data_IF_296153441305
#
_entry.id   IF_296153441305
#
_cell.length_a   1.000
_cell.length_b   1.000
_cell.length_c   1.000
_cell.angle_alpha   90.00
_cell.angle_beta   90.00
_cell.angle_gamma   90.00
#
_symmetry.space_group_name_H-M   'P 1'
#
loop_
_entity.id
_entity.type
_entity.pdbx_description
1 polymer ?
#
# COMPACT_ATOMS: atom_id res chain seq x y z
N UNK A 1 -28.25 -4.14 -23.95
CA UNK A 1 -27.62 -3.23 -23.00
C UNK A 1 -27.00 -2.29 -24.18
N UNK A 2 -26.30 -0.89 -24.11
CA UNK A 2 -25.37 -0.03 -25.07
C UNK A 2 -24.03 -0.68 -24.68
N UNK A 3 -23.04 -1.27 -25.36
CA UNK A 3 -21.71 -1.68 -25.62
C UNK A 3 -20.90 -0.57 -24.54
N UNK A 4 -21.43 0.49 -25.48
CA UNK A 4 -20.62 1.41 -23.74
C UNK A 4 -21.45 1.47 -22.83
N UNK A 5 -22.47 1.49 -22.03
CA UNK A 5 -22.74 1.44 -21.05
C UNK A 5 -21.90 0.39 -20.16
N UNK A 6 -22.18 -0.48 -21.05
CA UNK A 6 -21.60 -1.48 -20.41
C UNK A 6 -20.12 -2.03 -19.76
N UNK A 7 -18.94 -0.66 -20.56
CA UNK A 7 -17.72 -0.85 -20.06
C UNK A 7 -17.63 -0.02 -19.14
N UNK A 8 -19.12 1.59 -18.81
CA UNK A 8 -18.52 1.91 -18.05
C UNK A 8 -19.35 1.86 -16.26
N UNK A 9 -20.01 0.25 -16.74
CA UNK A 9 -20.78 -0.15 -15.60
C UNK A 9 -19.94 -1.06 -15.30
N UNK A 10 -18.65 -2.14 -16.17
CA UNK A 10 -17.63 -3.01 -15.62
C UNK A 10 -16.32 -2.04 -15.14
N UNK A 11 -16.41 -0.52 -15.49
CA UNK A 11 -15.62 0.08 -14.71
C UNK A 11 -16.01 0.31 -12.86
N UNK A 12 -17.63 0.74 -13.04
CA UNK A 12 -17.61 1.03 -11.65
C UNK A 12 -17.42 -0.50 -10.92
N UNK A 13 -17.61 -1.80 -11.39
CA UNK A 13 -17.56 -2.51 -10.71
C UNK A 13 -16.25 -3.37 -10.09
N UNK A 14 -15.07 -2.59 -11.13
CA UNK A 14 -13.96 -2.85 -10.71
C UNK A 14 -13.71 -1.79 -9.56
N UNK A 15 -13.98 -0.67 -9.77
CA UNK A 15 -13.77 0.53 -8.70
C UNK A 15 -14.33 -0.12 -6.90
N UNK A 16 -15.61 -0.78 -7.13
CA UNK A 16 -15.60 -1.41 -6.26
C UNK A 16 -15.02 -2.04 -5.13
N UNK A 17 -14.48 -3.23 -6.56
CA UNK A 17 -13.63 -4.35 -5.60
C UNK A 17 -12.41 -3.39 -4.84
N UNK A 18 -11.87 -2.49 -6.26
CA UNK A 18 -10.55 -1.31 -5.10
C UNK A 18 -10.76 -0.83 -4.13
N UNK A 19 -12.11 0.01 -4.24
CA UNK A 19 -12.69 0.68 -3.31
C UNK A 19 -12.92 -0.03 -1.93
N UNK A 20 -13.21 -1.42 -1.99
CA UNK A 20 -13.11 -2.81 -0.59
C UNK A 20 -11.62 -2.58 0.11
N UNK A 21 -10.97 -3.06 -1.13
CA UNK A 21 -9.48 -3.13 -0.56
C UNK A 21 -8.81 -1.95 0.18
N UNK A 22 -9.35 -0.54 -0.71
CA UNK A 22 -8.37 0.34 0.23
C UNK A 22 -9.39 0.46 1.52
N UNK A 23 -10.73 0.63 1.76
CA UNK A 23 -11.50 1.05 2.52
C UNK A 23 -10.63 0.14 3.67
N UNK A 24 -10.51 -1.43 3.80
CA UNK A 24 -10.45 -2.56 4.72
C UNK A 24 -8.50 -2.33 4.90
N UNK A 25 -7.78 -1.96 4.08
CA UNK A 25 -6.50 -1.07 4.24
C UNK A 25 -6.47 -0.29 5.29
N UNK A 26 -7.12 0.42 5.48
CA UNK A 26 -7.85 1.97 6.38
C UNK A 26 -8.83 1.75 7.79
N UNK A 27 -9.75 0.92 7.12
CA UNK A 27 -10.39 0.67 8.15
C UNK A 27 -10.40 0.52 9.66
N UNK A 28 -9.03 -0.55 9.20
CA UNK A 28 -8.56 -1.33 10.91
C UNK A 28 -7.83 -0.81 11.63
N UNK A 29 -6.94 0.74 11.00
CA UNK A 29 -5.93 1.56 11.89
C UNK A 29 -7.05 2.02 12.94
N UNK A 30 -8.39 2.27 12.63
CA UNK A 30 -8.67 3.21 14.20
C UNK A 30 -9.64 2.07 14.98
N UNK A 31 -9.36 1.22 14.32
CA UNK A 31 -10.21 -0.37 15.47
C UNK A 31 -8.82 -0.92 16.07
N UNK A 32 -7.33 -1.17 16.21
CA UNK A 32 -6.46 -1.35 16.59
C UNK A 32 -6.21 -1.23 17.82
N UNK A 33 -6.90 -0.31 18.61
CA UNK A 33 -6.66 -0.67 20.39
C UNK A 33 -8.34 -1.75 20.79
N UNK A 34 -9.19 -1.39 19.92
CA UNK A 34 -10.66 -2.36 20.27
C UNK A 34 -9.92 -4.22 20.04
N UNK A 35 -9.72 -4.22 19.14
CA UNK A 35 -8.76 -5.51 18.77
C UNK A 35 -7.99 -6.06 19.76
N UNK A 36 -6.97 -4.76 19.63
CA UNK A 36 -6.02 -5.76 21.15
C UNK A 36 -6.83 -5.89 21.94
N UNK A 37 -7.30 -5.09 22.93
CA UNK A 37 -8.05 -5.88 23.85
C UNK A 37 -9.21 -6.67 24.50
N UNK A 38 -9.64 -6.39 22.84
CA UNK A 38 -10.33 -7.91 22.99
C UNK A 38 -10.03 -9.37 22.38
N UNK A 39 -8.83 -9.34 22.05
CA UNK A 39 -8.22 -10.54 21.53
C UNK A 39 -6.72 -10.89 22.59
N UNK A 40 -6.82 -9.77 23.39
CA UNK A 40 -5.37 -9.74 24.02
C UNK A 40 -4.05 -9.49 23.27
N UNK A 41 -3.76 -9.08 22.34
CA UNK A 41 -2.52 -8.66 21.47
C UNK A 41 -1.91 -7.93 22.52
N UNK A 42 -0.58 -8.39 22.35
CA UNK A 42 0.76 -7.27 22.82
C UNK A 42 0.54 -6.45 21.89
N UNK A 43 1.02 -5.44 22.30
CA UNK A 43 1.23 -4.33 21.64
C UNK A 43 2.30 -4.41 20.10
N UNK A 44 3.17 -5.42 20.57
CA UNK A 44 4.36 -5.68 19.34
C UNK A 44 3.14 -6.57 18.44
N UNK A 45 2.73 -7.58 18.54
CA UNK A 45 2.13 -8.66 18.12
C UNK A 45 0.76 -8.01 17.13
N UNK A 46 0.10 -6.71 18.42
CA UNK A 46 -0.78 -6.10 17.18
C UNK A 46 -0.49 -5.81 15.87
N UNK A 47 0.38 -5.26 15.30
CA UNK A 47 1.60 -5.28 13.65
C UNK A 47 0.82 -6.06 13.07
N UNK A 48 0.97 -7.76 13.46
CA UNK A 48 0.22 -8.32 12.69
C UNK A 48 -1.12 -8.51 11.71
N UNK A 49 -1.42 -7.72 12.30
CA UNK A 49 -3.19 -7.08 11.93
C UNK A 49 -3.04 -7.19 10.87
N UNK A 50 -2.36 -5.82 10.16
CA UNK A 50 -1.75 -4.95 9.33
C UNK A 50 -0.54 -5.80 8.74
N UNK A 51 0.67 -6.29 9.18
CA UNK A 51 1.40 -6.86 8.23
C UNK A 51 1.13 -8.11 7.64
N UNK A 52 0.40 -9.02 8.03
CA UNK A 52 -0.06 -10.23 7.58
C UNK A 52 -0.84 -10.36 6.29
N UNK A 53 -1.49 -8.84 5.98
CA UNK A 53 -2.76 -8.39 5.39
C UNK A 53 -1.57 -7.68 3.88
N UNK A 54 -0.64 -7.20 4.26
CA UNK A 54 0.64 -6.16 3.65
C UNK A 54 1.28 -7.17 2.86
N UNK A 55 1.80 -8.48 3.73
CA UNK A 55 3.06 -9.20 3.14
C UNK A 55 2.23 -10.02 2.04
N UNK A 56 0.98 -10.67 2.40
CA UNK A 56 0.24 -11.42 1.67
C UNK A 56 -0.13 -10.92 0.57
N UNK A 57 -0.39 -9.63 0.27
CA UNK A 57 -0.84 -8.25 -0.47
C UNK A 57 0.52 -7.97 -1.74
N UNK A 58 1.71 -7.92 -1.11
CA UNK A 58 2.45 -7.60 -2.08
C UNK A 58 3.44 -8.53 -2.60
N UNK A 59 3.14 -9.80 -2.00
CA UNK A 59 4.03 -10.75 -2.27
C UNK A 59 3.44 -11.67 -3.85
N UNK A 60 1.82 -11.66 -3.22
CA UNK A 60 0.85 -12.67 -4.59
C UNK A 60 0.77 -11.40 -5.46
N UNK A 61 1.22 -10.16 -5.43
CA UNK A 61 0.34 -9.03 -6.15
C UNK A 61 0.96 -9.07 -8.00
N UNK A 62 2.03 -9.58 -8.00
CA UNK A 62 2.90 -10.25 -9.36
C UNK A 62 2.49 -11.05 -9.79
N UNK A 63 2.57 -12.13 -8.81
CA UNK A 63 1.80 -13.47 -9.65
C UNK A 63 0.34 -13.40 -9.94
N UNK A 64 -0.72 -12.67 -9.13
CA UNK A 64 -1.96 -12.44 -9.51
C UNK A 64 -1.93 -11.60 -11.09
N UNK A 65 -0.90 -10.85 -11.04
CA UNK A 65 -1.05 -10.62 -12.60
C UNK A 65 -0.67 -11.25 -13.81
N UNK A 66 0.33 -12.13 -13.42
CA UNK A 66 0.51 -13.20 -14.33
C UNK A 66 -0.66 -14.21 -14.34
N UNK A 67 -1.04 -14.72 -13.33
CA UNK A 67 -1.97 -15.77 -13.30
C UNK A 67 -3.22 -14.99 -13.87
N UNK A 68 -3.60 -14.19 -14.29
CA UNK A 68 -4.85 -13.21 -14.95
C UNK A 68 -4.40 -13.09 -16.39
N UNK A 69 -3.64 -13.33 -16.65
CA UNK A 69 -2.84 -13.05 -18.32
C UNK A 69 -2.86 -14.85 -18.84
N UNK A 70 -2.83 -15.64 -17.52
CA UNK A 70 -2.64 -17.02 -17.90
C UNK A 70 -4.24 -17.70 -18.16
N UNK A 71 -4.99 -17.70 -17.01
CA UNK A 71 -6.39 -17.97 -17.11
C UNK A 71 -7.14 -17.30 -17.86
N UNK A 72 -6.83 -15.83 -17.21
CA UNK A 72 -8.24 -15.02 -17.87
C UNK A 72 -8.74 -13.96 -16.55
N UNK A 73 -8.36 -12.53 -17.03
CA UNK A 73 -8.37 -11.71 -15.92
C UNK A 73 -9.60 -11.55 -15.10
N UNK A 74 -10.89 -11.82 -15.96
CA UNK A 74 -12.03 -11.43 -15.20
C UNK A 74 -11.77 -12.59 -13.74
N UNK A 75 -11.58 -13.91 -14.24
CA UNK A 75 -12.02 -15.08 -13.48
C UNK A 75 -10.89 -14.88 -12.05
N UNK A 76 -9.86 -14.52 -12.08
CA UNK A 76 -9.04 -14.05 -11.05
C UNK A 76 -9.38 -12.81 -10.59
N UNK A 77 -9.99 -11.98 -11.30
CA UNK A 77 -10.72 -10.67 -9.99
C UNK A 77 -11.80 -11.16 -9.48
N UNK A 78 -12.82 -11.98 -10.34
CA UNK A 78 -13.46 -12.48 -9.23
C UNK A 78 -13.23 -13.16 -8.35
N UNK A 79 -12.20 -14.31 -8.38
CA UNK A 79 -11.56 -15.02 -7.19
C UNK A 79 -11.64 -14.58 -5.89
N UNK A 80 -10.67 -13.29 -6.57
CA UNK A 80 -10.11 -12.39 -5.50
C UNK A 80 -10.65 -11.55 -4.59
N UNK A 81 -11.91 -10.96 -5.04
CA UNK A 81 -12.89 -10.30 -4.40
C UNK A 81 -14.10 -11.51 -3.96
N UNK A 82 -13.86 -12.67 -4.16
CA UNK A 82 -14.64 -13.91 -3.57
C UNK A 82 -14.10 -14.48 -2.28
N UNK A 83 -12.59 -14.55 -2.08
CA UNK A 83 -11.68 -14.52 -1.94
C UNK A 83 -11.54 -14.24 -0.20
N UNK A 84 -11.65 -12.89 -0.53
CA UNK A 84 -11.58 -11.25 0.57
C UNK A 84 -12.53 -11.52 0.94
N UNK A 85 -13.59 -11.58 0.25
CA UNK A 85 -15.13 -11.41 0.81
C UNK A 85 -15.23 -12.21 2.21
N UNK A 86 -14.85 -13.42 1.62
CA UNK A 86 -15.13 -15.08 2.70
C UNK A 86 -13.97 -14.99 4.03
N UNK A 87 -12.85 -14.27 3.71
CA UNK A 87 -11.69 -14.24 4.81
C UNK A 87 -12.20 -13.31 5.50
N UNK A 88 -12.75 -11.59 4.86
CA UNK A 88 -13.24 -10.90 5.84
C UNK A 88 -14.54 -11.24 6.88
N UNK A 89 -15.35 -11.96 6.40
CA UNK A 89 -16.55 -12.64 7.42
C UNK A 89 -16.04 -13.51 8.06
N UNK A 90 -14.76 -14.19 7.71
CA UNK A 90 -14.04 -14.97 8.65
C UNK A 90 -13.23 -13.86 10.37
N UNK A 91 -12.75 -12.91 9.36
CA UNK A 91 -11.87 -12.01 10.43
C UNK A 91 -13.07 -11.43 10.95
N UNK A 92 -14.38 -11.00 10.65
CA UNK A 92 -15.41 -11.01 11.56
C UNK A 92 -15.85 -11.61 12.73
N UNK A 93 -15.40 -12.76 12.33
CA UNK A 93 -15.91 -13.89 13.15
C UNK A 93 -14.84 -14.12 14.22
N UNK A 94 -14.09 -13.86 13.85
CA UNK A 94 -12.13 -13.66 14.89
C UNK A 94 -12.60 -13.48 16.42
N UNK A 95 -12.58 -14.88 17.23
CA UNK A 95 -12.25 -14.81 18.67
C UNK A 95 -11.10 -15.33 19.12
N UNK A 96 -9.94 -15.29 18.81
CA UNK A 96 -8.46 -15.26 19.31
C UNK A 96 -7.38 -14.47 17.96
N UNK A 97 -6.91 -14.10 18.55
CA UNK A 97 -5.29 -13.33 17.55
C UNK A 97 -5.28 -14.35 16.23
N UNK A 98 -4.81 -15.44 16.63
CA UNK A 98 -4.22 -16.33 15.40
C UNK A 98 -5.25 -16.29 14.39
N UNK A 99 -6.68 -16.44 14.51
CA UNK A 99 -7.61 -16.36 13.59
C UNK A 99 -7.87 -15.50 12.74
N UNK A 100 -7.47 -13.93 13.26
CA UNK A 100 -7.56 -12.76 13.23
C UNK A 100 -6.42 -12.71 11.86
N UNK A 101 -5.27 -13.07 12.08
CA UNK A 101 -3.88 -13.01 11.38
C UNK A 101 -4.35 -13.91 10.30
N UNK A 102 -4.40 -15.17 10.44
CA UNK A 102 -5.04 -15.87 8.96
C UNK A 102 -6.05 -15.39 8.37
N UNK A 103 -7.20 -14.91 8.98
CA UNK A 103 -8.30 -13.81 8.08
C UNK A 103 -7.41 -12.99 7.22
N UNK A 104 -6.96 -12.08 8.10
CA UNK A 104 -6.10 -10.81 7.56
C UNK A 104 -4.51 -11.21 6.29
N UNK A 105 -4.38 -12.53 6.43
CA UNK A 105 -3.59 -12.86 5.80
C UNK A 105 -4.21 -13.14 4.11
N UNK A 106 -5.33 -14.20 4.41
CA UNK A 106 -6.45 -14.69 3.02
C UNK A 106 -6.64 -13.36 2.85
N UNK A 107 -7.27 -12.18 3.39
CA UNK A 107 -7.64 -11.29 2.27
C UNK A 107 -6.93 -10.41 2.22
N UNK A 108 -5.45 -10.35 2.31
CA UNK A 108 -4.41 -9.86 1.39
C UNK A 108 -3.94 -10.52 0.12
N UNK A 109 -4.18 -11.64 -0.06
CA UNK A 109 -3.93 -12.69 -0.80
C UNK A 109 -5.70 -12.41 -1.79
N UNK A 110 -5.92 -12.39 -1.43
CA UNK A 110 -7.87 -12.04 -2.17
C UNK A 110 -7.76 -10.58 -2.41
N UNK A 111 -7.23 -9.44 -1.97
CA UNK A 111 -6.50 -8.32 -2.34
C UNK A 111 -5.84 -8.35 -3.58
N UNK A 112 -4.51 -9.13 -3.35
CA UNK A 112 -3.55 -9.31 -4.43
C UNK A 112 -4.27 -9.52 -5.97
N UNK A 113 -4.73 -10.50 -5.60
CA UNK A 113 -5.75 -11.33 -6.92
C UNK A 113 -6.60 -10.45 -7.86
N UNK A 114 -7.81 -9.49 -7.09
CA UNK A 114 -8.69 -8.66 -7.78
C UNK A 114 -7.08 -7.17 -7.79
N UNK A 115 -6.46 -6.82 -7.23
CA UNK A 115 -5.63 -5.38 -7.38
C UNK A 115 -4.47 -5.66 -8.83
N UNK A 116 -4.28 -6.97 -8.81
CA UNK A 116 -2.96 -7.69 -9.57
C UNK A 116 -3.60 -7.20 -11.40
N UNK A 117 -5.15 -7.39 -11.49
CA UNK A 117 -5.55 -7.91 -12.71
C UNK A 117 -6.52 -6.22 -13.21
N UNK A 118 -6.94 -5.53 -11.93
CA UNK A 118 -7.52 -4.35 -12.06
C UNK A 118 -7.30 -3.27 -13.75
N UNK A 119 -6.09 -3.40 -13.34
CA UNK A 119 -5.58 -2.45 -14.42
C UNK A 119 -5.47 -2.52 -16.03
N UNK A 120 -5.33 -3.93 -15.37
CA UNK A 120 -5.23 -4.79 -17.26
C UNK A 120 -6.98 -4.65 -17.72
N UNK A 121 -7.82 -5.17 -16.67
CA UNK A 121 -9.37 -4.62 -16.82
C UNK A 121 -9.55 -3.68 -18.01
N UNK A 122 -9.10 -2.44 -16.98
CA UNK A 122 -9.59 -1.27 -17.75
C UNK A 122 -9.02 -0.54 -19.22
N UNK A 123 -7.75 -1.26 -19.43
CA UNK A 123 -7.04 -1.30 -20.48
C UNK A 123 -7.78 -1.48 -22.19
N UNK A 124 -7.58 -2.87 -21.11
CA UNK A 124 -8.78 -3.61 -22.22
C UNK A 124 -10.29 -3.43 -22.76
N UNK A 125 -10.63 -2.80 -21.56
CA UNK A 125 -11.72 -2.19 -21.81
C UNK A 125 -12.16 -1.08 -22.66
N UNK A 126 -10.82 -0.04 -22.22
CA UNK A 126 -10.88 1.39 -22.60
C UNK A 126 -9.80 1.80 -23.89
N UNK A 127 -9.86 1.14 -24.90
CA UNK A 127 -8.75 1.24 -25.84
C UNK A 127 -8.44 2.21 -26.23
N UNK A 128 -9.63 3.57 -26.77
CA UNK A 128 -9.19 4.74 -26.91
C UNK A 128 -8.46 5.47 -25.63
N UNK A 129 -7.14 6.34 -26.19
CA UNK A 129 -6.49 6.97 -25.24
C UNK A 129 -7.48 8.10 -24.17
N UNK A 130 -8.33 8.73 -24.95
CA UNK A 130 -9.13 9.38 -23.67
C UNK A 130 -10.43 8.83 -22.98
N UNK A 131 -10.77 8.16 -23.18
CA UNK A 131 -11.89 7.37 -22.68
C UNK A 131 -10.59 6.25 -21.60
N UNK A 132 -9.58 5.90 -21.47
CA UNK A 132 -8.81 5.29 -20.77
C UNK A 132 -8.43 6.61 -19.92
N UNK A 133 -7.78 7.75 -20.30
CA UNK A 133 -7.43 7.93 -19.41
C UNK A 133 -8.76 8.73 -18.39
N UNK A 134 -9.71 9.11 -18.97
CA UNK A 134 -11.13 9.22 -18.20
C UNK A 134 -11.52 8.06 -16.93
N UNK A 135 -11.15 7.21 -17.65
CA UNK A 135 -11.19 5.28 -16.60
C UNK A 135 -10.39 5.59 -15.52
N UNK A 136 -9.09 5.72 -15.74
CA UNK A 136 -7.99 5.83 -14.89
C UNK A 136 -8.44 6.87 -13.54
N UNK A 137 -8.73 8.17 -14.32
CA UNK A 137 -9.04 9.33 -13.14
C UNK A 137 -10.13 9.02 -12.26
N UNK A 138 -11.42 8.05 -12.74
CA UNK A 138 -12.18 7.81 -11.97
C UNK A 138 -11.32 6.80 -11.07
N UNK A 139 -10.65 5.51 -11.46
CA UNK A 139 -10.14 4.87 -10.39
C UNK A 139 -9.05 5.33 -9.25
N UNK A 140 -8.38 6.26 -10.10
CA UNK A 140 -7.59 6.98 -8.87
C UNK A 140 -8.19 7.82 -8.04
N UNK A 141 -9.32 8.52 -8.52
CA UNK A 141 -10.37 8.97 -6.94
C UNK A 141 -10.65 8.31 -6.18
N UNK A 142 -11.15 7.20 -7.02
CA UNK A 142 -11.90 5.87 -6.13
C UNK A 142 -10.46 5.44 -5.03
N UNK A 143 -9.43 5.53 -5.09
CA UNK A 143 -8.20 4.57 -4.48
C UNK A 143 -8.33 5.93 -3.28
N UNK A 144 -8.21 7.38 -3.56
CA UNK A 144 -7.75 8.04 -2.97
C UNK A 144 -9.19 8.73 -1.69
N UNK A 145 -10.44 8.79 -2.27
CA UNK A 145 -11.61 8.36 -1.33
C UNK A 145 -11.64 7.44 -0.34
N UNK A 146 -11.25 5.90 -1.02
CA UNK A 146 -11.17 5.01 -0.29
C UNK A 146 -10.36 5.13 1.08
N UNK A 147 -9.47 5.56 1.03
CA UNK A 147 -8.61 5.72 2.14
C UNK A 147 -9.41 6.93 3.29
N UNK A 148 -9.98 7.68 3.15
CA UNK A 148 -11.06 8.73 3.63
C UNK A 148 -12.66 8.30 4.25
N UNK A 149 -12.75 7.06 2.94
CA UNK A 149 -13.89 6.50 3.79
C UNK A 149 -13.71 5.30 4.55
N UNK A 150 -12.37 4.92 4.30
CA UNK A 150 -12.32 3.92 5.39
C UNK A 150 -12.04 3.79 6.93
N UNK A 151 -11.16 5.21 7.20
CA UNK A 151 -10.87 5.85 8.51
C UNK A 151 -12.66 6.01 9.34
N UNK A 152 -13.25 7.05 8.77
CA UNK A 152 -14.66 7.12 8.95
C UNK A 152 -15.62 6.38 9.09
N UNK A 153 -15.78 5.73 8.32
CA UNK A 153 -16.19 4.19 8.53
C UNK A 153 -15.98 3.56 9.81
N UNK A 154 -14.66 3.13 9.60
CA UNK A 154 -14.22 2.54 10.70
C UNK A 154 -14.22 3.01 11.93
N UNK A 155 -14.11 4.09 12.09
CA UNK A 155 -14.10 5.25 13.63
C UNK A 155 -15.84 4.69 14.08
N UNK A 156 -16.58 4.83 13.17
CA UNK A 156 -18.49 5.09 12.98
C UNK A 156 -18.20 3.90 13.66
N UNK A 157 -18.13 1.98 13.08
CA UNK A 157 -18.59 1.27 13.02
C UNK A 157 -17.82 0.64 14.55
N UNK A 158 -17.21 0.90 14.51
CA UNK A 158 -15.76 0.59 15.94
C UNK A 158 -16.90 1.14 17.31
N UNK A 159 -16.90 2.11 16.91
CA UNK A 159 -17.70 3.05 18.12
C UNK A 159 -19.12 2.53 19.01
N UNK A 160 -20.07 3.03 17.30
CA UNK A 160 -21.46 2.78 17.59
C UNK A 160 -21.54 1.38 17.76
N UNK A 161 -21.33 0.35 17.21
CA UNK A 161 -21.69 -0.86 16.95
C UNK A 161 -20.78 -2.12 17.39
N UNK A 162 -19.73 -2.73 17.10
CA UNK A 162 -18.43 -2.68 17.14
C UNK A 162 -17.25 -2.95 16.45
N UNK A 163 -16.08 -3.39 16.56
CA UNK A 163 -14.84 -3.55 15.42
C UNK A 163 -15.03 -4.82 14.52
N UNK A 164 -16.32 -5.97 14.99
CA UNK A 164 -16.49 -6.85 13.92
C UNK A 164 -16.83 -6.64 12.80
N UNK A 165 -17.62 -5.32 12.76
CA UNK A 165 -17.92 -4.94 11.16
C UNK A 165 -17.31 -3.69 11.02
N UNK A 166 -16.17 -3.86 11.22
CA UNK A 166 -15.30 -3.09 9.69
C UNK A 166 -14.80 -4.27 8.67
N UNK A 167 -15.23 -5.54 9.23
CA UNK A 167 -15.28 -6.67 8.73
C UNK A 167 -16.62 -6.86 7.61
N UNK A 168 -17.54 -6.94 8.27
CA UNK A 168 -18.38 -6.94 7.93
C UNK A 168 -19.02 -6.34 6.19
N UNK A 169 -19.04 -4.92 6.71
CA UNK A 169 -19.34 -4.02 5.47
C UNK A 169 -18.57 -4.37 4.55
N UNK A 170 -17.66 -5.41 4.03
CA UNK A 170 -17.13 -5.65 2.62
C UNK A 170 -18.05 -6.82 2.19
N UNK A 171 -18.97 -7.59 3.28
CA UNK A 171 -19.78 -8.67 2.69
C UNK A 171 -20.99 -8.22 1.30
N UNK A 172 -21.15 -6.86 2.22
CA UNK A 172 -22.71 -6.26 0.45
C UNK A 172 -21.66 -5.74 -0.52
N UNK A 173 -20.44 -4.99 -0.14
CA UNK A 173 -19.52 -4.70 -1.69
C UNK A 173 -19.08 -5.93 -2.35
N UNK A 174 -18.42 -6.96 -1.96
CA UNK A 174 -17.96 -8.20 -2.29
C UNK A 174 -19.34 -9.12 -2.93
N UNK A 175 -20.09 -9.08 -2.49
CA UNK A 175 -21.44 -9.87 -3.07
C UNK A 175 -21.78 -8.79 -4.47
N UNK A 176 -21.88 -7.66 -4.10
CA UNK A 176 -22.61 -7.03 -5.42
C UNK A 176 -21.09 -6.91 -6.48
N UNK A 177 -19.82 -6.80 -6.11
CA UNK A 177 -19.11 -6.97 -6.68
C UNK A 177 -18.71 -8.12 -8.23
N UNK A 178 -19.29 -8.84 -6.93
CA UNK A 178 -19.25 -10.61 -7.28
C UNK A 178 -20.39 -10.74 -8.68
N UNK A 179 -21.76 -10.46 -8.08
CA UNK A 179 -22.94 -10.42 -9.25
C UNK A 179 -22.38 -9.78 -10.23
N UNK A 180 -22.03 -8.31 -10.30
CA UNK A 180 -22.58 -7.57 -11.40
C UNK A 180 -20.85 -7.96 -12.31
N UNK A 181 -19.83 -7.95 -11.82
CA UNK A 181 -18.62 -8.26 -12.05
C UNK A 181 -18.77 -9.83 -12.84
N UNK A 182 -19.68 -10.95 -12.28
CA UNK A 182 -20.05 -11.89 -13.66
C UNK A 182 -20.71 -11.42 -14.82
N UNK A 183 -21.80 -10.22 -14.64
CA UNK A 183 -22.28 -10.00 -15.64
C UNK A 183 -21.97 -8.98 -16.97
N UNK A 184 -21.03 -7.91 -16.07
CA UNK A 184 -20.58 -6.68 -16.75
C UNK A 184 -18.90 -7.05 -17.75
N UNK A 185 -18.24 -7.65 -16.62
CA UNK A 185 -16.76 -7.62 -17.05
C UNK A 185 -16.68 -8.35 -18.46
N UNK A 186 -15.96 -8.48 -19.43
CA UNK A 186 -15.80 -9.05 -20.22
C UNK A 186 -14.89 -10.31 -19.76
N UNK A 187 -15.21 -11.53 -20.55
CA UNK A 187 -14.35 -13.21 -20.25
C UNK A 187 -13.64 -12.79 -21.38
N UNK A 188 -12.25 -12.62 -20.67
CA UNK A 188 -10.94 -13.00 -21.74
C UNK A 188 -10.41 -14.29 -21.39
N UNK A 189 -10.33 -14.96 -23.03
CA UNK A 189 -9.60 -16.22 -23.23
C UNK A 189 -7.87 -15.85 -22.25
N UNK A 190 -7.41 -16.81 -21.37
CA UNK A 190 -6.04 -16.49 -20.97
C UNK A 190 -5.03 -17.21 -22.08
N UNK A 191 -4.19 -17.18 -21.85
CA UNK A 191 -2.98 -17.30 -22.54
C UNK A 191 -2.61 -18.99 -22.59
N UNK A 192 -3.04 -19.47 -21.81
CA UNK A 192 -3.39 -21.09 -21.14
C UNK A 192 -2.07 -21.23 -20.01
N UNK A 193 -2.28 -22.22 -19.37
CA UNK A 193 -0.99 -22.66 -18.39
C UNK A 193 0.10 -23.84 -18.75
N UNK A 194 0.50 -23.64 -19.95
CA UNK A 194 1.42 -24.04 -20.71
C UNK A 194 2.33 -22.91 -20.42
N UNK A 195 2.34 -21.71 -20.48
CA UNK A 195 3.72 -21.19 -20.31
C UNK A 195 3.79 -20.86 -18.94
N UNK A 196 3.49 -21.35 -18.31
CA UNK A 196 4.33 -21.44 -16.24
C UNK A 196 3.80 -20.13 -15.45
N UNK A 197 3.32 -20.50 -14.77
CA UNK A 197 3.59 -19.84 -13.12
C UNK A 197 4.51 -20.01 -12.29
N UNK A 198 5.78 -19.20 -12.13
CA UNK A 198 6.37 -19.33 -10.94
C UNK A 198 5.75 -18.95 -9.46
N UNK A 199 5.37 -19.79 -8.96
CA UNK A 199 4.32 -20.19 -7.92
C UNK A 199 5.59 -20.64 -7.24
N UNK A 200 6.86 -21.34 -7.18
CA UNK A 200 8.07 -21.34 -6.36
C UNK A 200 8.30 -20.05 -6.04
N UNK A 201 8.44 -19.44 -7.06
CA UNK A 201 9.20 -17.63 -6.62
C UNK A 201 8.07 -16.80 -5.58
N UNK A 202 6.92 -16.98 -5.95
CA UNK A 202 5.93 -16.55 -4.98
C UNK A 202 5.91 -17.11 -3.63
N UNK A 203 6.15 -18.35 -3.21
CA UNK A 203 6.36 -19.25 -2.25
C UNK A 203 7.10 -18.25 -1.81
N UNK A 204 8.25 -18.46 -2.03
CA UNK A 204 9.26 -18.24 -1.90
C UNK A 204 9.80 -16.78 -1.12
N UNK A 205 9.37 -15.88 -2.01
CA UNK A 205 9.70 -14.39 -1.64
C UNK A 205 8.63 -13.87 -0.21
N UNK A 206 7.06 -14.98 -0.15
CA UNK A 206 6.07 -14.94 0.69
C UNK A 206 7.08 -15.64 2.03
N UNK A 207 6.87 -16.59 1.69
CA UNK A 207 7.80 -17.06 3.30
C UNK A 207 8.78 -16.21 3.69
N UNK A 208 9.97 -15.53 2.96
CA UNK A 208 11.00 -14.95 3.19
C UNK A 208 10.61 -13.68 4.14
N UNK A 209 10.02 -12.94 3.29
CA UNK A 209 8.63 -11.44 3.80
C UNK A 209 8.17 -12.08 5.29
N UNK A 210 7.68 -13.56 5.20
CA UNK A 210 6.57 -13.62 6.77
C UNK A 210 7.88 -13.82 7.78
N UNK A 211 8.95 -14.95 7.41
CA UNK A 211 9.80 -14.85 8.47
C UNK A 211 10.85 -13.97 8.45
N UNK A 212 10.92 -12.93 7.83
CA UNK A 212 11.47 -11.30 8.22
C UNK A 212 11.13 -11.00 9.34
N UNK A 213 9.28 -10.56 9.23
CA UNK A 213 8.64 -9.75 10.18
C UNK A 213 8.87 -10.65 11.02
N UNK A 214 8.09 -11.85 11.16
CA UNK A 214 8.19 -12.63 12.33
C UNK A 214 9.30 -12.71 13.17
N UNK A 215 10.67 -12.91 13.10
CA UNK A 215 12.05 -12.86 13.26
C UNK A 215 12.26 -10.79 13.63
N UNK A 216 11.40 -9.91 12.92
CA UNK A 216 12.07 -8.51 13.75
C UNK A 216 10.43 -8.09 14.90
N UNK A 217 9.39 -9.01 14.73
CA UNK A 217 8.49 -8.47 15.61
C UNK A 217 8.70 -9.25 17.14
N UNK A 218 9.70 -10.43 17.16
CA UNK A 218 9.77 -11.17 17.76
C UNK A 218 10.61 -11.06 18.31
N UNK A 219 11.64 -10.02 17.90
CA UNK A 219 13.23 -9.68 18.37
C UNK A 219 12.53 -9.14 19.93
N UNK A 220 11.46 -7.98 20.09
CA UNK A 220 10.97 -7.62 21.22
C UNK A 220 10.98 -8.51 22.76
N UNK A 221 10.74 -9.91 21.73
CA UNK A 221 10.27 -10.84 23.43
C UNK A 221 12.22 -11.05 23.69
N UNK A 222 12.54 -11.83 22.73
CA UNK A 222 13.76 -12.88 22.50
C UNK A 222 14.96 -12.32 22.53
N UNK A 223 15.39 -10.67 21.96
CA UNK A 223 16.10 -10.08 22.26
C UNK A 223 16.73 -10.32 20.50
N UNK A 224 16.92 -8.26 19.71
CA UNK A 224 18.13 -8.29 18.86
C UNK A 224 18.94 -9.05 18.07
N UNK A 225 19.81 -9.89 19.37
CA UNK A 225 20.87 -10.32 19.01
C UNK A 225 20.43 -11.82 19.73
N UNK A 226 19.80 -12.58 19.73
CA UNK A 226 19.40 -13.76 19.85
C UNK A 226 19.36 -14.96 19.33
N UNK A 227 19.94 -16.15 18.95
CA UNK A 227 20.34 -16.99 17.60
C UNK A 227 18.39 -17.09 17.79
N UNK A 228 17.51 -17.10 18.08
CA UNK A 228 16.26 -16.88 17.38
C UNK A 228 15.45 -15.94 16.65
N UNK A 229 16.11 -14.47 16.66
CA UNK A 229 16.06 -13.54 15.78
C UNK A 229 17.05 -13.28 14.59
N UNK A 230 18.39 -13.67 14.88
CA UNK A 230 19.23 -13.82 14.17
C UNK A 230 19.19 -15.31 12.99
N UNK A 231 18.58 -16.09 13.57
CA UNK A 231 18.42 -17.48 12.80
C UNK A 231 16.77 -17.21 11.93
N UNK A 232 15.83 -16.53 12.42
CA UNK A 232 14.99 -15.70 11.43
C UNK A 232 15.19 -15.42 10.29
N UNK A 233 15.74 -14.17 10.75
CA UNK A 233 15.86 -13.20 9.75
C UNK A 233 17.50 -13.64 8.73
N UNK A 234 17.96 -14.62 9.53
CA UNK A 234 18.64 -15.07 8.41
C UNK A 234 18.20 -16.13 7.49
N UNK A 235 17.17 -16.90 7.53
CA UNK A 235 16.44 -17.84 6.65
C UNK A 235 15.60 -17.09 6.43
N UNK A 236 15.09 -15.85 6.48
CA UNK A 236 14.47 -14.81 5.66
C UNK A 236 15.35 -14.46 4.47
N UNK A 237 16.66 -13.90 4.73
CA UNK A 237 17.51 -13.29 3.91
C UNK A 237 18.16 -14.58 2.89
N UNK A 238 17.98 -16.25 3.86
CA UNK A 238 18.85 -17.12 2.50
C UNK A 238 17.56 -17.38 1.86
N UNK A 239 16.21 -17.20 2.43
CA UNK A 239 14.70 -17.68 1.12
C UNK A 239 15.09 -16.50 0.47
N UNK A 240 15.47 -15.47 0.41
CA UNK A 240 15.49 -14.00 -0.36
C UNK A 240 16.58 -14.89 -1.79
N UNK A 241 17.90 -14.75 -0.80
CA UNK A 241 18.79 -15.18 -1.87
C UNK A 241 18.40 -16.21 -2.94
N UNK A 242 17.74 -17.65 -2.08
CA UNK A 242 17.28 -18.67 -3.31
C UNK A 242 16.10 -17.51 -4.26
N UNK A 243 15.49 -17.26 -3.70
CA UNK A 243 14.36 -16.18 -4.48
C UNK A 243 15.22 -15.84 -5.75
N UNK A 244 16.12 -14.87 -5.80
CA UNK A 244 16.97 -14.55 -6.58
C UNK A 244 17.87 -14.83 -7.50
N UNK A 245 18.33 -16.17 -6.82
CA UNK A 245 18.80 -17.08 -7.16
C UNK A 245 17.86 -17.83 -8.63
N UNK A 246 16.99 -18.32 -8.75
CA UNK A 246 15.96 -19.01 -9.28
C UNK A 246 15.51 -17.84 -9.87
N UNK A 247 15.28 -16.05 -9.70
CA UNK A 247 14.73 -15.87 -10.92
C UNK A 247 15.57 -15.64 -11.90
N UNK A 248 17.04 -15.60 -11.24
CA UNK A 248 17.92 -15.15 -12.54
C UNK A 248 18.07 -16.61 -13.65
N UNK A 249 17.54 -17.37 -13.21
CA UNK A 249 17.85 -18.57 -14.35
C UNK A 249 16.48 -18.89 -14.71
N UNK A 250 15.48 -18.34 -14.50
CA UNK A 250 14.36 -18.84 -14.71
C UNK A 250 13.90 -18.40 -16.53
N UNK A 251 13.56 -18.67 -17.21
CA UNK A 251 13.22 -18.11 -18.72
C UNK A 251 12.04 -17.09 -19.03
N UNK A 252 10.47 -17.34 -17.34
CA UNK A 252 10.11 -16.93 -17.34
C UNK A 252 9.58 -16.27 -16.44
N UNK A 253 10.89 -15.34 -15.07
CA UNK A 253 10.88 -14.79 -14.05
C UNK A 253 9.62 -13.92 -14.03
N UNK A 254 8.72 -13.86 -12.63
CA UNK A 254 8.18 -13.00 -11.92
C UNK A 254 8.38 -11.60 -11.97
N UNK A 255 10.13 -11.59 -11.81
CA UNK A 255 10.96 -10.40 -11.74
C UNK A 255 11.84 -10.79 -12.69
N UNK A 256 12.09 -10.32 -13.64
CA UNK A 256 13.55 -9.90 -14.62
C UNK A 256 14.17 -9.42 -13.99
N UNK A 257 16.08 -10.04 -13.61
CA UNK A 257 17.09 -9.03 -13.35
C UNK A 257 17.46 -8.18 -13.58
N UNK A 258 17.33 -7.72 -14.77
CA UNK A 258 17.00 -6.71 -16.17
C UNK A 258 16.99 -5.10 -15.48
N UNK A 259 15.81 -5.33 -15.05
CA UNK A 259 14.93 -4.37 -14.08
C UNK A 259 15.99 -3.42 -12.61
N UNK A 260 16.17 -4.64 -11.93
CA UNK A 260 17.02 -4.14 -10.94
C UNK A 260 18.29 -3.22 -11.55
N UNK A 261 18.74 -3.04 -12.39
CA UNK A 261 19.73 -2.17 -13.58
C UNK A 261 19.29 -0.64 -13.50
N UNK A 262 17.83 -1.03 -13.68
CA UNK A 262 17.81 0.29 -13.83
C UNK A 262 17.47 1.53 -12.84
N UNK A 263 18.42 2.94 -12.92
CA UNK A 263 18.48 3.38 -11.84
C UNK A 263 17.63 4.23 -11.10
N UNK A 264 16.36 4.78 -12.15
CA UNK A 264 15.58 5.63 -11.53
C UNK A 264 14.69 4.32 -10.94
N UNK A 265 14.06 3.68 -11.52
CA UNK A 265 13.28 2.05 -11.07
C UNK A 265 13.95 2.19 -9.61
N UNK A 266 15.15 1.79 -9.40
CA UNK A 266 15.69 1.15 -8.28
C UNK A 266 15.50 2.50 -7.20
N UNK A 267 16.22 3.94 -7.18
CA UNK A 267 16.34 4.51 -6.58
C UNK A 267 14.49 4.99 -6.16
N UNK A 268 13.74 5.46 -7.14
CA UNK A 268 12.25 5.76 -6.47
C UNK A 268 11.32 4.48 -6.17
N UNK A 269 11.87 3.54 -6.81
CA UNK A 269 11.52 2.01 -5.64
C UNK A 269 11.73 2.40 -4.10
N UNK A 270 12.92 2.41 -4.13
CA UNK A 270 13.49 2.29 -2.80
C UNK A 270 12.73 3.49 -1.68
N UNK A 271 13.22 4.77 -2.59
CA UNK A 271 12.47 5.55 -1.97
C UNK A 271 10.69 5.97 -1.40
N UNK A 272 9.93 5.37 -2.41
CA UNK A 272 8.54 4.68 -2.37
C UNK A 272 8.60 3.95 -1.00
N UNK A 273 9.43 2.65 -0.73
CA UNK A 273 9.15 2.03 0.26
C UNK A 273 9.40 2.55 1.40
N UNK A 274 10.38 3.68 1.79
CA UNK A 274 10.97 4.48 2.79
C UNK A 274 9.64 5.44 3.22
N UNK A 275 9.15 5.64 2.38
CA UNK A 275 7.91 7.14 2.50
C UNK A 275 6.49 6.51 2.80
N UNK A 276 6.28 5.16 2.23
CA UNK A 276 5.10 4.44 2.82
C UNK A 276 5.55 3.38 3.90
N UNK A 277 6.72 3.35 4.20
CA UNK A 277 6.79 2.75 6.22
C UNK A 277 6.52 4.09 6.93
N UNK A 278 6.67 5.41 6.19
CA UNK A 278 6.64 6.88 7.17
C UNK A 278 4.69 6.63 7.34
N UNK A 279 3.89 6.41 6.47
CA UNK A 279 3.45 6.78 6.34
C UNK A 279 2.47 5.29 7.24
N UNK A 280 2.82 4.27 6.72
CA UNK A 280 1.97 3.21 7.96
C UNK A 280 2.35 3.15 8.87
N UNK A 281 3.66 3.56 9.34
CA UNK A 281 3.78 4.02 10.88
C UNK A 281 2.96 5.20 11.60
N UNK A 282 3.02 6.33 10.82
CA UNK A 282 1.87 7.36 10.59
C UNK A 282 0.57 6.78 11.37
N UNK A 283 -0.35 6.16 10.41
CA UNK A 283 -1.42 6.10 10.94
C UNK A 283 -1.96 4.68 11.60
N UNK A 284 -0.98 3.31 11.73
CA UNK A 284 -1.02 2.71 12.93
C UNK A 284 -0.25 3.32 14.68
N UNK A 285 0.73 3.81 14.56
CA UNK A 285 1.35 4.38 15.46
C UNK A 285 0.29 5.87 16.13
N UNK A 286 -0.05 6.34 14.91
CA UNK A 286 -0.84 7.38 15.08
C UNK A 286 -2.53 7.24 15.34
N UNK A 287 -3.11 6.09 15.27
CA UNK A 287 -4.13 5.58 16.16
C UNK A 287 -4.39 5.03 17.31
N UNK A 288 -3.06 4.49 17.91
CA UNK A 288 -2.70 3.70 19.13
C UNK A 288 -2.13 5.15 19.77
N UNK A 289 -1.70 6.16 19.51
CA UNK A 289 -0.93 8.03 19.88
C UNK A 289 -2.52 8.16 20.31
N UNK A 290 -3.22 8.61 19.32
CA UNK A 290 -4.75 9.54 19.53
C UNK A 290 -5.30 8.91 20.58
N UNK A 291 -5.86 7.12 20.44
CA UNK A 291 -6.62 6.79 21.29
C UNK A 291 -6.24 6.34 22.75
N UNK A 292 -4.82 6.21 22.77
CA UNK A 292 -4.19 5.41 24.17
C UNK A 292 -3.61 6.58 24.83
N UNK A 293 -2.67 7.24 24.05
CA UNK A 293 -2.30 8.40 24.32
C UNK A 293 -2.88 9.14 24.96
N UNK A 294 -4.22 10.04 23.83
CA UNK A 294 -4.70 10.98 23.97
C UNK A 294 -6.40 11.33 24.69
N UNK A 295 -6.93 9.68 24.58
CA UNK A 295 -8.01 9.37 25.23
C UNK A 295 -9.24 9.92 24.01
N UNK A 296 -8.77 9.44 22.97
CA UNK A 296 -9.82 9.89 21.47
C UNK A 296 -10.84 8.93 21.39
N UNK A 297 -11.78 9.06 20.94
CA UNK A 297 -12.46 7.41 20.34
C UNK A 297 -12.12 7.13 19.51
N UNK A 298 -12.83 6.50 18.61
CA UNK A 298 -12.28 5.71 17.33
C UNK A 298 -12.64 6.30 16.32
N UNK A 299 -14.18 7.27 16.34
CA UNK A 299 -15.03 7.86 15.67
C UNK A 299 -13.66 9.68 15.41
N UNK A 300 -13.24 10.30 16.77
CA UNK A 300 -12.88 10.94 16.73
C UNK A 300 -11.20 10.94 15.92
N UNK A 301 -10.12 9.64 16.45
CA UNK A 301 -9.61 9.56 15.25
C UNK A 301 -9.57 9.21 14.02
N UNK A 302 -10.13 8.94 13.23
CA UNK A 302 -10.95 8.59 12.24
C UNK A 302 -11.06 10.15 11.75
N UNK A 303 -11.42 11.21 12.30
CA UNK A 303 -11.95 12.49 12.06
C UNK A 303 -10.40 13.21 12.26
N UNK A 304 -9.77 12.83 13.23
CA UNK A 304 -8.00 12.99 13.35
C UNK A 304 -7.34 13.34 12.12
N UNK A 305 -7.38 11.89 11.75
CA UNK A 305 -6.89 11.71 9.94
C UNK A 305 -7.16 12.10 8.97
N UNK A 306 -8.18 12.36 8.85
CA UNK A 306 -9.43 13.26 7.56
C UNK A 306 -8.48 14.25 7.25
N UNK A 307 -7.80 15.54 7.79
CA UNK A 307 -7.08 16.44 7.03
C UNK A 307 -5.80 16.06 6.18
N UNK A 308 -5.13 14.52 6.64
CA UNK A 308 -4.01 14.05 5.79
C UNK A 308 -4.46 12.82 4.53
N UNK A 309 -5.57 12.56 4.57
CA UNK A 309 -6.73 12.10 3.55
C UNK A 309 -7.28 13.10 2.15
N UNK A 310 -7.76 13.86 2.91
CA UNK A 310 -7.99 14.94 2.02
C UNK A 310 -6.84 15.60 1.53
N UNK A 311 -5.98 16.50 2.21
CA UNK A 311 -4.95 17.10 1.76
C UNK A 311 -4.17 15.84 0.20
N UNK A 312 -4.20 14.54 0.30
CA UNK A 312 -3.47 13.43 -0.59
C UNK A 312 -4.65 13.59 -1.62
N UNK A 313 -5.78 13.54 -1.53
CA UNK A 313 -6.83 13.84 -2.47
C UNK A 313 -6.91 15.20 -3.29
N UNK A 314 -6.32 16.28 -2.57
CA UNK A 314 -6.10 17.44 -3.13
C UNK A 314 -5.06 17.46 -4.28
N UNK A 315 -4.26 17.21 -3.67
CA UNK A 315 -2.74 17.12 -4.47
C UNK A 315 -2.89 16.45 -5.67
N UNK A 316 -3.26 15.40 -5.13
CA UNK A 316 -3.67 14.43 -6.52
C UNK A 316 -4.33 14.77 -7.46
N UNK A 317 -5.60 15.65 -7.15
CA UNK A 317 -6.82 15.68 -8.31
C UNK A 317 -5.94 17.02 -9.32
N UNK A 318 -4.91 17.04 -9.73
CA UNK A 318 -4.06 17.67 -10.33
C UNK A 318 -3.55 18.60 -9.95
N UNK A 319 -3.21 19.36 -8.94
CA UNK A 319 -2.12 20.07 -8.19
C UNK A 319 -0.76 19.94 -8.30
N UNK A 320 -0.49 18.31 -7.91
CA UNK A 320 0.90 17.88 -8.13
C UNK A 320 0.99 18.07 -9.60
N UNK A 321 0.39 17.54 -10.72
CA UNK A 321 0.67 17.62 -11.89
C UNK A 321 1.26 18.90 -12.25
N UNK A 322 0.21 19.83 -11.79
CA UNK A 322 0.40 21.56 -12.22
C UNK A 322 1.63 21.69 -11.54
N UNK A 323 1.89 21.70 -10.14
CA UNK A 323 3.21 21.86 -9.76
C UNK A 323 4.38 20.95 -10.20
N UNK A 324 3.89 19.76 -10.90
CA UNK A 324 5.83 19.05 -11.20
C UNK A 324 5.97 19.37 -12.29
N UNK A 325 5.10 20.29 -13.46
CA UNK A 325 5.26 20.89 -14.54
C UNK A 325 5.86 22.31 -14.18
N UNK A 326 5.45 22.84 -13.32
CA UNK A 326 6.37 24.16 -13.19
C UNK A 326 7.88 24.21 -12.36
N UNK A 327 8.15 23.13 -11.41
CA UNK A 327 9.12 22.83 -10.29
C UNK A 327 10.43 21.56 -10.75
N UNK A 328 9.67 20.84 -12.05
CA UNK A 328 9.77 18.86 -12.11
C UNK A 328 9.88 18.32 -11.26
N UNK A 329 9.59 17.22 -11.78
CA UNK A 329 9.44 16.19 -11.14
C UNK A 329 10.75 15.90 -9.47
N UNK A 330 11.96 15.85 -9.63
CA UNK A 330 12.72 15.71 -8.69
C UNK A 330 12.32 16.92 -7.48
N UNK A 331 11.94 17.88 -8.21
CA UNK A 331 11.91 19.20 -6.94
C UNK A 331 10.84 19.32 -6.28
N UNK A 332 9.95 19.01 -6.68
CA UNK A 332 8.68 18.29 -5.93
C UNK A 332 8.64 17.14 -5.34
N UNK A 333 9.38 16.63 -5.65
CA UNK A 333 8.93 15.20 -4.49
C UNK A 333 10.08 15.62 -3.35
N UNK A 334 11.18 16.31 -3.81
CA UNK A 334 11.93 16.56 -2.33
C UNK A 334 11.20 17.30 -1.75
N UNK A 335 10.36 18.56 -2.31
CA UNK A 335 9.67 19.39 -1.60
C UNK A 335 8.60 18.52 -0.63
N UNK A 336 7.84 17.68 -1.13
CA UNK A 336 6.87 16.56 -0.56
C UNK A 336 7.41 15.80 0.22
N UNK A 337 8.69 14.98 0.46
CA UNK A 337 9.66 14.62 1.53
C UNK A 337 9.82 15.38 2.63
N UNK A 338 10.33 16.53 2.28
CA UNK A 338 10.39 17.38 2.99
C UNK A 338 9.29 17.60 3.91
N UNK A 339 8.06 18.18 3.61
CA UNK A 339 7.16 18.04 4.15
C UNK A 339 6.47 16.96 4.94
N UNK A 340 7.04 16.00 4.06
CA UNK A 340 6.54 14.07 5.78
C UNK A 340 7.35 14.58 6.83
N UNK A 341 8.60 14.89 6.69
CA UNK A 341 9.70 14.72 7.10
C UNK A 341 9.27 15.68 9.08
N UNK A 342 9.06 16.99 8.22
CA UNK A 342 8.62 17.89 8.87
C UNK A 342 7.48 17.74 9.48
N UNK A 343 6.54 17.06 9.45
CA UNK A 343 4.97 16.52 9.82
C UNK A 343 5.48 15.48 10.69
N UNK A 344 5.90 14.54 10.75
CA UNK A 344 6.97 13.61 11.31
C UNK A 344 7.43 14.05 12.66
N UNK A 345 8.41 15.02 12.44
CA UNK A 345 9.00 15.47 13.84
C UNK A 345 8.14 16.26 14.24
N UNK A 346 7.12 17.35 13.94
CA UNK A 346 6.14 17.51 14.72
C UNK A 346 5.52 16.99 15.73
N UNK A 347 4.62 15.83 15.02
CA UNK A 347 4.29 14.59 15.87
C UNK A 347 5.12 13.54 16.50
N UNK A 348 6.41 14.17 16.22
CA UNK A 348 7.19 13.77 17.87
C UNK A 348 7.63 14.32 18.62
N UNK A 349 7.52 15.61 18.32
CA UNK A 349 7.47 16.66 19.64
C UNK A 349 6.18 16.91 20.18
N UNK A 350 5.17 16.66 19.85
CA UNK A 350 3.96 16.53 19.86
C UNK A 350 3.44 15.96 21.24
N UNK A 351 4.11 16.85 22.59
CA UNK A 351 3.08 16.34 24.21
C UNK A 351 1.79 15.90 24.40
N UNK A 352 1.76 15.05 25.38
CA UNK A 352 0.02 14.78 25.75
C UNK A 352 -0.79 15.83 25.90
N UNK A 353 -0.34 17.23 26.40
CA UNK A 353 -1.12 18.39 26.17
C UNK A 353 -1.12 19.22 25.34
N UNK A 354 -0.55 18.79 24.15
CA UNK A 354 -0.72 19.32 22.84
C UNK A 354 -2.13 19.74 22.52
N UNK A 355 -2.70 20.64 21.99
CA UNK A 355 -3.82 20.55 21.28
C UNK A 355 -3.93 20.49 20.08
N UNK A 356 -5.39 19.60 19.45
CA UNK A 356 -5.62 19.16 18.43
C UNK A 356 -5.14 19.99 16.73
N UNK A 357 -5.19 21.53 17.63
CA UNK A 357 -5.31 22.67 16.75
C UNK A 357 -4.48 23.81 17.60
N UNK A 358 -3.16 23.86 16.83
CA UNK A 358 -2.98 24.28 15.21
C UNK A 358 -1.67 23.14 15.02
N UNK A 359 -1.21 22.47 16.23
CA UNK A 359 -0.21 21.38 16.14
C UNK A 359 -0.14 19.77 15.14
N UNK A 360 -0.95 18.98 15.73
CA UNK A 360 -1.72 18.07 14.96
C UNK A 360 -2.18 18.11 13.88
N UNK A 361 -2.78 19.41 13.50
CA UNK A 361 -3.87 19.43 12.56
C UNK A 361 -2.81 19.90 11.53
N UNK A 362 -2.05 20.96 11.60
CA UNK A 362 -0.96 21.25 10.75
C UNK A 362 -0.05 20.24 10.31
N UNK A 363 -0.18 19.45 11.27
CA UNK A 363 0.97 18.31 11.14
C UNK A 363 0.25 17.35 9.84
N UNK A 364 -1.09 16.93 10.06
CA UNK A 364 -1.48 15.94 9.44
C UNK A 364 -1.81 16.52 8.22
N UNK A 365 -2.32 17.94 7.65
CA UNK A 365 -2.27 18.53 6.56
C UNK A 365 -0.76 18.65 6.02
N UNK A 366 0.47 18.63 6.88
CA UNK A 366 1.44 19.12 5.81
C UNK A 366 1.88 17.40 5.20
N UNK A 367 1.45 16.52 6.31
CA UNK A 367 2.23 15.42 6.03
C UNK A 367 1.41 14.53 5.11
N UNK A 368 -0.14 15.59 4.60
CA UNK A 368 -0.71 14.60 3.52
C UNK A 368 -0.74 15.47 2.40
N UNK A 369 -0.25 16.73 2.22
CA UNK A 369 0.34 17.82 1.07
C UNK A 369 1.76 17.01 0.74
N UNK A 370 2.52 17.00 1.82
CA UNK A 370 4.01 16.13 1.39
C UNK A 370 3.73 14.32 0.41
N UNK A 371 2.60 13.93 1.06
CA UNK A 371 2.60 12.74 0.46
C UNK A 371 2.10 12.67 -0.90
N UNK A 372 0.57 13.56 -0.95
CA UNK A 372 0.11 13.87 -2.43
C UNK A 372 1.24 14.39 -3.31
N UNK A 373 1.68 15.33 -2.94
CA UNK A 373 2.94 16.00 -3.61
C UNK A 373 4.49 14.68 -4.34
N UNK A 374 4.25 14.15 -3.55
CA UNK A 374 5.42 12.78 -3.56
C UNK A 374 4.75 11.93 -5.07
N UNK A 375 3.57 11.17 -4.95
CA UNK A 375 3.28 10.11 -5.29
C UNK A 375 3.18 10.25 -6.94
N UNK A 376 2.44 10.93 -7.49
CA UNK A 376 3.01 11.16 -8.91
C UNK A 376 4.20 11.24 -9.04
N UNK A 377 5.39 12.48 -8.82
CA UNK A 377 6.37 12.51 -9.31
C UNK A 377 7.55 11.10 -9.07
N UNK A 378 7.08 10.05 -7.78
CA UNK A 378 7.67 8.67 -7.78
C UNK A 378 7.27 7.71 -8.64
N UNK A 379 6.23 7.92 -9.34
CA UNK A 379 5.68 6.96 -10.53
C UNK A 379 6.21 7.65 -12.02
N UNK A 380 6.56 8.99 -11.99
CA UNK A 380 7.07 9.39 -13.48
C UNK A 380 8.71 9.31 -13.38
N UNK A 381 9.46 9.36 -12.20
CA UNK A 381 10.70 9.21 -12.26
C UNK A 381 11.12 7.63 -12.53
N UNK A 382 9.92 6.79 -11.20
CA UNK A 382 10.49 5.30 -11.56
C UNK A 382 10.14 4.61 -13.09
N UNK A 383 9.19 4.96 -13.77
CA UNK A 383 9.38 4.79 -14.93
C UNK A 383 9.86 5.28 -16.43
N UNK A 384 10.93 6.30 -15.78
CA UNK A 384 11.40 7.12 -17.07
C UNK A 384 12.64 6.46 -18.23
N UNK A 385 12.65 5.20 -17.53
CA UNK A 385 13.59 4.79 -18.23
C UNK A 385 13.43 3.27 -18.06
N UNK A 386 12.53 2.91 -18.13
CA UNK A 386 11.71 1.55 -18.08
C UNK A 386 11.33 1.03 -19.20
N UNK A 387 11.83 0.34 -20.43
CA UNK A 387 11.27 0.20 -21.65
C UNK A 387 9.92 -0.52 -21.70
N UNK A 388 9.07 0.28 -22.37
CA UNK A 388 7.41 0.41 -22.41
C UNK A 388 7.11 -1.44 -22.69
N UNK A 389 7.23 -2.22 -22.98
CA UNK A 389 7.60 -3.82 -23.06
C UNK A 389 7.51 -4.02 -21.44
N UNK A 390 8.10 -3.38 -20.70
CA UNK A 390 8.61 -3.79 -19.50
C UNK A 390 7.63 -3.02 -18.47
N UNK A 391 6.86 -1.77 -18.65
CA UNK A 391 6.43 -0.76 -17.75
C UNK A 391 5.72 -1.67 -17.00
N UNK A 392 4.41 -2.63 -16.92
CA UNK A 392 3.58 -3.49 -16.05
C UNK A 392 4.37 -4.15 -15.23
N UNK A 393 5.60 -5.17 -15.43
CA UNK A 393 6.80 -5.40 -14.56
C UNK A 393 7.43 -4.56 -13.67
N UNK A 394 7.81 -3.31 -14.62
CA UNK A 394 8.45 -2.04 -12.99
C UNK A 394 7.51 -1.66 -12.18
N UNK A 395 6.04 -1.34 -12.60
CA UNK A 395 5.36 -1.00 -12.08
C UNK A 395 4.67 -1.54 -10.72
N UNK A 396 4.68 -3.10 -11.40
CA UNK A 396 4.15 -4.12 -10.15
C UNK A 396 5.55 -4.48 -9.60
N UNK A 397 6.79 -4.15 -9.95
CA UNK A 397 7.46 -4.38 -8.84
C UNK A 397 7.74 -3.33 -7.48
N UNK A 398 7.17 -1.86 -8.53
CA UNK A 398 7.30 -1.08 -7.26
C UNK A 398 6.22 -0.45 -6.19
N UNK A 399 4.94 -1.35 -6.85
CA UNK A 399 4.18 -1.62 -5.92
C UNK A 399 4.52 -2.81 -4.59
N UNK A 400 4.82 -3.66 -5.37
CA UNK A 400 5.58 -4.89 -4.31
C UNK A 400 6.34 -4.31 -3.22
N UNK A 401 7.43 -3.55 -3.60
CA UNK A 401 8.28 -3.03 -3.01
C UNK A 401 7.93 -2.00 -2.13
N UNK A 402 6.54 -1.30 -2.61
CA UNK A 402 6.00 -0.40 -1.57
C UNK A 402 5.67 -1.17 -0.12
N UNK A 403 4.48 -2.05 -0.75
CA UNK A 403 3.81 -2.79 0.36
C UNK A 403 4.79 -3.63 0.99
N UNK A 404 5.96 -3.73 0.94
CA UNK A 404 7.10 -4.82 1.52
C UNK A 404 8.30 -3.72 2.47
N UNK A 405 8.40 -3.47 1.99
CA UNK A 405 9.15 -1.89 2.53
C UNK A 405 7.99 -1.34 3.79
N UNK A 406 7.06 -0.89 3.52
CA UNK A 406 5.97 -0.65 4.39
C UNK A 406 5.51 -1.14 5.51
N UNK A 407 5.54 -2.84 5.33
CA UNK A 407 5.50 -3.84 6.16
C UNK A 407 6.68 -4.12 7.20
N UNK A 408 8.01 -4.09 6.57
CA UNK A 408 9.27 -4.64 7.35
C UNK A 408 9.64 -2.89 8.03
N UNK A 409 8.96 -2.16 7.45
CA UNK A 409 9.39 -0.75 8.49
C UNK A 409 8.62 -0.63 9.54
N UNK A 410 7.29 -0.49 9.19
CA UNK A 410 6.49 -0.90 10.04
C UNK A 410 6.54 -1.73 11.55
N UNK A 411 6.64 -3.13 11.12
CA UNK A 411 7.54 -3.95 12.39
C UNK A 411 8.86 -3.26 12.78
N UNK A 412 9.79 -3.22 12.20
CA UNK A 412 11.19 -2.50 12.82
C UNK A 412 10.78 -1.47 13.54
N UNK A 413 10.31 -0.67 13.31
CA UNK A 413 10.06 0.43 14.48
C UNK A 413 9.31 0.03 15.49
N UNK A 414 8.39 -0.13 14.75
CA UNK A 414 7.46 -0.63 16.34
C UNK A 414 7.95 -1.88 17.34
N UNK A 415 8.74 -2.19 16.65
CA UNK A 415 9.70 -3.26 17.73
C UNK A 415 10.84 -2.70 18.19
N UNK A 416 11.23 -1.95 17.51
CA UNK A 416 12.62 -0.49 18.23
C UNK A 416 11.69 0.10 19.53
N UNK A 417 10.61 0.88 18.77
CA UNK A 417 10.25 2.11 20.00
C UNK A 417 9.26 1.09 21.15
N UNK A 418 9.23 -0.39 21.01
CA UNK A 418 8.28 -0.75 22.45
C UNK A 418 9.69 -1.60 22.70
N UNK A 419 10.58 -2.34 22.49
CA UNK A 419 11.51 -2.71 23.26
C UNK A 419 12.50 -1.26 24.17
N UNK A 420 12.62 -0.12 23.50
CA UNK A 420 13.68 0.91 23.88
C UNK A 420 12.74 2.02 25.05
N UNK A 421 11.52 2.15 24.83
CA UNK A 421 11.06 3.00 25.58
C UNK A 421 9.52 2.54 25.56
N UNK A 422 8.52 3.40 26.75
CA UNK A 422 7.39 2.49 27.16
C UNK A 422 6.36 3.91 27.40
N UNK A 423 5.01 3.51 26.89
CA UNK A 423 4.33 4.62 27.23
C UNK A 423 3.89 6.04 26.01
N UNK A 424 4.08 6.64 26.80
CA UNK A 424 4.29 8.09 25.54
C UNK A 424 5.56 8.04 24.92
N UNK A 425 6.31 7.83 25.37
CA UNK A 425 8.02 7.82 24.70
C UNK A 425 8.10 6.82 23.64
N UNK A 426 7.42 5.52 23.40
CA UNK A 426 7.60 4.91 22.27
C UNK A 426 6.81 5.63 20.98
N UNK A 427 5.76 6.59 21.76
CA UNK A 427 4.92 6.74 20.19
C UNK A 427 5.90 7.57 19.64
N UNK A 428 6.53 8.85 20.65
CA UNK A 428 7.71 9.57 20.42
C UNK A 428 8.67 9.00 19.32
N UNK A 429 9.61 7.90 19.99
CA UNK A 429 10.90 7.35 18.97
C UNK A 429 10.32 6.46 17.77
N UNK A 430 8.64 6.51 17.93
CA UNK A 430 8.07 5.56 16.32
C UNK A 430 8.10 6.87 15.53
N UNK A 431 7.72 7.64 15.70
CA UNK A 431 7.72 8.61 15.28
C UNK A 431 9.33 9.60 14.69
N UNK A 432 9.92 9.54 15.59
CA UNK A 432 11.30 9.96 15.14
C UNK A 432 11.88 9.31 14.09
N UNK A 433 11.88 7.28 13.96
CA UNK A 433 12.69 6.81 13.66
C UNK A 433 11.48 6.68 12.07
N UNK A 434 10.48 7.14 12.01
CA UNK A 434 9.64 7.17 10.89
C UNK A 434 10.35 8.37 10.28
N UNK A 435 10.62 9.28 11.04
CA UNK A 435 10.58 10.66 10.24
C UNK A 435 12.29 10.61 9.30
N UNK A 436 13.41 9.50 10.22
CA UNK A 436 14.17 9.18 10.08
C UNK A 436 14.34 8.83 8.30
N UNK A 437 13.62 7.16 8.70
CA UNK A 437 12.90 6.83 7.15
C UNK A 437 13.35 7.59 6.01
N UNK A 438 11.97 8.54 6.40
CA UNK A 438 11.75 9.35 5.52
C UNK A 438 12.73 10.19 5.11
N UNK A 439 13.71 11.09 5.89
CA UNK A 439 15.01 11.52 5.68
C UNK A 439 15.88 10.64 5.17
N UNK A 440 15.65 9.34 4.76
CA UNK A 440 16.54 8.60 4.40
C UNK A 440 15.81 8.03 2.61
N UNK A 441 14.69 8.37 2.97
CA UNK A 441 14.12 8.41 1.50
C UNK A 441 15.08 9.54 0.60
N UNK A 442 14.57 11.15 1.07
CA UNK A 442 15.30 12.50 0.87
C UNK A 442 16.75 12.05 0.35
N UNK A 443 17.36 11.51 0.45
CA UNK A 443 18.98 11.17 0.59
C UNK A 443 19.32 10.42 -0.61
N UNK A 444 17.62 9.32 -0.85
CA UNK A 444 18.46 8.35 -1.81
C UNK A 444 18.10 9.28 -3.18
N UNK A 445 16.78 10.32 -3.09
CA UNK A 445 16.40 11.10 -4.05
C UNK A 445 17.89 11.83 -4.52
N UNK A 446 18.19 12.67 -3.48
CA UNK A 446 19.21 13.62 -3.85
C UNK A 446 20.78 12.56 -4.21
N UNK A 447 20.69 11.54 -3.95
CA UNK A 447 22.02 10.52 -4.61
C UNK A 447 22.19 9.82 -5.29
N UNK A 448 20.73 9.33 -6.02
CA UNK A 448 20.25 8.67 -7.24
C UNK A 448 20.00 9.29 -8.12
N UNK A 449 18.84 10.08 -7.95
CA UNK A 449 18.21 10.51 -8.65
C UNK A 449 18.84 12.02 -9.73
N UNK A 450 19.50 11.65 -10.84
CA UNK A 450 20.10 13.01 -10.84
C UNK A 450 19.28 13.63 -12.03
N UNK A 451 19.19 15.49 -12.30
CA UNK A 451 18.21 16.25 -13.13
C UNK A 451 18.26 15.64 -14.45
N UNK A 452 18.89 14.98 -14.76
CA UNK A 452 19.33 15.69 -16.40
C UNK A 452 18.72 14.71 -17.24
N UNK A 453 18.11 13.56 -16.69
CA UNK A 453 17.22 12.60 -17.36
C UNK A 453 15.79 12.89 -17.12
N UNK A 454 15.31 13.84 -15.89
CA UNK A 454 13.75 14.06 -16.48
C UNK A 454 13.46 15.07 -16.92
N UNK A 455 14.31 15.92 -17.81
CA UNK A 455 14.28 17.17 -18.27
C UNK A 455 13.68 16.72 -19.83
N UNK A 456 14.48 15.49 -20.05
CA UNK A 456 14.29 14.87 -21.35
C UNK A 456 12.65 14.00 -21.93
N UNK A 457 12.79 14.03 -21.17
CA UNK A 457 11.19 12.51 -20.97
C UNK A 457 9.99 13.35 -20.92
N UNK A 458 9.70 14.87 -20.22
CA UNK A 458 8.76 15.92 -20.63
C UNK A 458 9.18 16.36 -22.02
N UNK A 459 9.95 16.95 -22.45
CA UNK A 459 9.93 17.44 -23.58
C UNK A 459 9.65 16.64 -25.28
N UNK A 460 9.70 15.48 -24.85
CA UNK A 460 9.79 14.25 -25.59
C UNK A 460 7.84 13.80 -25.55
N UNK A 461 7.23 14.03 -24.71
CA UNK A 461 5.96 13.98 -24.16
C UNK A 461 5.00 14.68 -24.23
N UNK A 462 5.38 15.82 -24.67
CA UNK A 462 4.94 17.04 -25.20
C UNK A 462 4.17 16.60 -26.75
N UNK A 463 3.56 17.47 -27.12
CA UNK A 463 2.82 17.13 -28.46
C UNK A 463 3.58 18.01 -29.00
N UNK A 464 3.74 17.34 -30.38
CA UNK A 464 4.30 18.14 -31.19
C UNK A 464 3.30 18.97 -31.91
N UNK A 465 3.00 20.40 -31.79
CA UNK A 465 1.93 21.24 -32.18
C UNK A 465 2.90 21.46 -33.63
N UNK A 466 1.89 21.01 -34.97
CA UNK A 466 2.26 21.47 -36.00
C UNK A 466 2.46 22.72 -35.87
N UNK A 467 3.97 22.63 -36.47
CA UNK A 467 4.33 24.00 -37.43
C UNK A 467 3.75 24.04 -38.58
N UNK A 468 2.57 24.68 -38.77
CA UNK A 468 1.85 25.02 -40.10
C UNK A 468 1.77 26.96 -40.32
#
# INVERSE_FOLDING_TARGET
>A
MNANLRRWMALVVVCFGQLMIMLDSTIVNVALPYIQRDLGFSQANLTWVVNAYLIAYGGFLLVAGRVGDLIGRRKVFLAGVFLFTVASVGSGFSQGADNLIVGRFLQGLGGSLSAGVIIAIIVTEFQRPAERAQAMSVFTLVIAGGGSLGLLAGGFLTEWINWHWIFFINLPIGVATLVLGAWLIEENEGLGLSQGVDLLGAVLITASLMLGVYGIVTATDYGWTSPHTLGLVGAALGLLAVFVLLESRLRNPLMPMRILGIRSLMGATGARALLFTGLFVNFFVGALYLQHGRGYSAFETGLAFLPTTLMIGVMSSGIAARLMARVGPRNLLMAGLAGIVAALTILSNAGPAAGYAPVLLAAYVLLGAGAGSSFLPLLTISMSEVPLRDAGLGSGFSNVVMQVGGALGLASITSISTSHAQGYAAFQMAYVLAALCVAAALVVVLAVLRTRNTDVVIREQAPVEEAA
#
